data_IF_961057792770
#
_entry.id   IF_961057792770
#
_cell.length_a   1.000
_cell.length_b   1.000
_cell.length_c   1.000
_cell.angle_alpha   90.00
_cell.angle_beta   90.00
_cell.angle_gamma   90.00
#
_symmetry.space_group_name_H-M   'P 1'
#
loop_
_entity.id
_entity.type
_entity.pdbx_description
1 polymer ?
#
# COMPACT_ATOMS: atom_id res chain seq x y z
N UNK A 1 -20.30 25.11 -24.93
CA UNK A 1 -20.20 26.00 -23.81
C UNK A 1 -18.83 26.58 -23.08
N UNK A 2 -18.50 27.71 -23.01
CA UNK A 2 -17.02 27.93 -22.31
C UNK A 2 -17.11 28.41 -21.12
N UNK A 3 -16.66 27.27 -20.10
CA UNK A 3 -16.48 27.21 -18.87
C UNK A 3 -16.42 28.68 -18.19
N UNK A 4 -16.67 29.11 -17.56
CA UNK A 4 -16.14 30.57 -16.66
C UNK A 4 -15.26 29.80 -15.11
N UNK A 5 -14.10 30.28 -15.17
CA UNK A 5 -13.27 29.58 -14.37
C UNK A 5 -13.45 30.97 -13.35
N UNK A 6 -13.51 30.73 -11.84
CA UNK A 6 -13.77 31.35 -10.56
C UNK A 6 -12.03 31.12 -10.22
N UNK A 7 -11.53 32.40 -10.42
CA UNK A 7 -10.14 32.77 -9.61
C UNK A 7 -10.29 33.16 -8.33
N UNK A 8 -10.24 32.13 -7.61
CA UNK A 8 -10.25 31.94 -6.25
C UNK A 8 -8.94 32.11 -5.39
N UNK A 9 -7.96 31.67 -4.63
CA UNK A 9 -6.91 30.79 -3.98
C UNK A 9 -6.93 29.36 -4.89
N UNK A 10 -7.96 28.94 -5.29
CA UNK A 10 -8.24 27.75 -5.68
C UNK A 10 -9.27 28.01 -7.36
N UNK A 11 -8.20 27.77 -8.45
CA UNK A 11 -9.34 27.57 -9.70
C UNK A 11 -9.98 26.27 -9.91
N UNK A 12 -11.52 26.69 -9.56
CA UNK A 12 -12.29 25.62 -10.06
C UNK A 12 -13.44 26.35 -10.91
N UNK A 13 -14.06 25.39 -11.66
CA UNK A 13 -15.40 26.00 -12.21
C UNK A 13 -16.36 26.47 -11.58
N UNK A 14 -17.07 27.59 -12.25
CA UNK A 14 -17.87 28.33 -11.64
C UNK A 14 -19.06 27.60 -10.94
N UNK A 15 -19.42 26.79 -11.48
CA UNK A 15 -20.77 25.73 -11.19
C UNK A 15 -20.61 24.83 -9.75
N UNK A 16 -18.85 24.18 -10.17
CA UNK A 16 -18.77 23.88 -8.64
C UNK A 16 -18.31 24.66 -7.42
N UNK A 17 -17.73 25.87 -7.80
CA UNK A 17 -17.60 27.00 -6.58
C UNK A 17 -18.96 27.59 -5.92
N UNK A 18 -20.12 27.70 -7.02
CA UNK A 18 -21.58 27.93 -6.10
C UNK A 18 -21.80 26.73 -4.90
N UNK A 19 -21.82 25.67 -5.91
CA UNK A 19 -22.68 24.26 -4.79
C UNK A 19 -21.43 24.11 -3.48
N UNK A 20 -20.30 24.28 -3.84
CA UNK A 20 -19.24 24.04 -2.53
C UNK A 20 -19.56 25.03 -1.78
N UNK A 21 -20.01 26.53 -2.05
CA UNK A 21 -19.87 27.73 -1.01
C UNK A 21 -21.61 27.35 -0.56
N UNK A 22 -22.52 26.79 -1.54
CA UNK A 22 -23.81 26.50 -0.74
C UNK A 22 -23.57 25.03 0.63
N UNK A 23 -23.18 24.16 0.09
CA UNK A 23 -22.68 23.30 1.32
C UNK A 23 -21.81 23.99 2.29
N UNK A 24 -20.95 24.84 2.39
CA UNK A 24 -20.22 25.26 3.19
C UNK A 24 -21.22 26.13 4.33
N UNK A 25 -21.90 27.01 3.67
CA UNK A 25 -23.37 27.62 4.65
C UNK A 25 -24.69 26.71 5.15
N UNK A 26 -24.99 25.45 4.38
CA UNK A 26 -25.47 24.57 5.25
C UNK A 26 -24.65 24.23 6.09
N UNK A 27 -23.44 23.96 6.42
CA UNK A 27 -22.97 23.10 7.53
C UNK A 27 -22.48 24.34 8.31
N UNK A 28 -22.85 25.81 8.08
CA UNK A 28 -22.44 26.89 8.88
C UNK A 28 -20.89 26.71 9.00
N UNK A 29 -20.45 26.78 8.00
CA UNK A 29 -18.60 27.15 7.99
C UNK A 29 -18.20 28.36 6.84
N UNK A 30 -17.23 28.44 7.33
CA UNK A 30 -16.53 29.18 5.78
C UNK A 30 -16.35 28.64 4.25
N UNK A 31 -16.52 29.20 3.41
CA UNK A 31 -15.93 28.31 2.29
C UNK A 31 -14.75 27.67 2.73
N UNK A 32 -13.70 28.42 3.29
CA UNK A 32 -12.12 28.26 3.30
C UNK A 32 -12.05 26.83 4.39
N UNK A 33 -13.21 26.81 5.31
CA UNK A 33 -12.97 26.30 6.19
C UNK A 33 -13.40 24.47 5.75
N UNK A 34 -14.41 24.95 4.74
CA UNK A 34 -15.39 23.67 4.16
C UNK A 34 -13.91 23.38 3.05
N UNK A 35 -13.14 24.28 2.60
CA UNK A 35 -12.27 23.60 1.63
C UNK A 35 -11.01 22.71 2.05
N UNK A 36 -10.56 23.11 3.53
CA UNK A 36 -9.59 22.28 4.40
C UNK A 36 -10.47 21.68 5.07
N UNK A 37 -11.47 21.56 5.61
CA UNK A 37 -11.91 20.18 6.06
C UNK A 37 -12.37 18.83 4.99
N UNK A 38 -12.19 19.26 3.77
CA UNK A 38 -12.52 18.15 2.52
C UNK A 38 -11.26 18.15 2.07
N UNK A 39 -9.92 19.00 1.91
CA UNK A 39 -8.24 17.88 1.84
C UNK A 39 -7.73 17.39 2.93
N UNK A 40 -8.45 17.85 4.28
CA UNK A 40 -7.94 16.85 5.41
C UNK A 40 -8.64 15.20 4.80
N UNK A 41 -10.11 15.21 4.94
CA UNK A 41 -11.19 13.86 4.84
C UNK A 41 -10.33 13.10 3.51
N UNK A 42 -9.92 13.84 2.32
CA UNK A 42 -9.13 13.39 1.77
C UNK A 42 -8.38 13.11 1.68
N UNK A 43 -6.88 13.32 2.22
CA UNK A 43 -5.34 12.76 2.59
C UNK A 43 -5.38 11.92 3.38
N UNK A 44 -6.74 11.72 4.58
CA UNK A 44 -6.80 11.04 5.26
C UNK A 44 -7.51 10.03 4.54
N UNK A 45 -8.14 9.66 3.83
CA UNK A 45 -8.95 8.73 2.87
C UNK A 45 -7.66 7.96 2.12
N UNK A 46 -7.17 8.77 1.13
CA UNK A 46 -5.94 8.19 0.50
C UNK A 46 -4.97 7.28 1.75
N UNK A 47 -4.45 8.19 3.33
CA UNK A 47 -4.00 7.45 3.49
C UNK A 47 -4.13 5.96 3.88
N UNK A 48 -4.70 5.97 4.35
CA UNK A 48 -5.88 4.74 5.01
C UNK A 48 -5.86 3.84 3.86
N UNK A 49 -6.09 4.01 2.33
CA UNK A 49 -5.92 3.75 1.12
C UNK A 49 -4.38 3.42 0.55
N UNK A 50 -3.32 3.61 1.10
CA UNK A 50 -2.31 3.42 1.13
C UNK A 50 -1.68 2.47 2.32
N UNK A 51 -2.15 2.29 3.25
CA UNK A 51 -1.67 1.63 4.68
C UNK A 51 -2.29 0.00 4.40
N UNK A 52 -3.38 -0.11 4.08
CA UNK A 52 -4.29 -1.17 3.67
C UNK A 52 -3.23 -1.91 2.22
N UNK A 53 -3.05 -1.18 1.04
CA UNK A 53 -2.38 -1.99 -0.03
C UNK A 53 -1.09 -1.99 0.85
N UNK A 54 -0.48 -1.62 1.69
CA UNK A 54 0.83 -1.80 2.12
C UNK A 54 0.78 -3.66 3.01
N UNK A 55 -0.46 -3.13 3.56
CA UNK A 55 -0.57 -4.47 4.47
C UNK A 55 -0.71 -5.43 3.78
N UNK A 56 -1.37 -5.40 2.95
CA UNK A 56 -2.14 -6.49 1.94
C UNK A 56 -0.84 -7.31 1.48
N UNK A 57 0.31 -6.32 0.65
CA UNK A 57 1.66 -6.54 0.08
C UNK A 57 2.51 -7.54 1.36
N UNK A 58 3.08 -7.08 2.56
CA UNK A 58 3.42 -7.93 3.65
C UNK A 58 2.98 -8.85 3.59
N UNK A 59 1.24 -9.37 3.93
CA UNK A 59 0.59 -10.56 3.51
C UNK A 59 1.23 -11.65 2.78
N UNK A 60 1.51 -11.18 1.77
CA UNK A 60 1.41 -11.85 0.32
C UNK A 60 3.26 -12.56 0.42
N UNK A 61 4.01 -11.46 0.46
CA UNK A 61 5.50 -11.57 1.33
C UNK A 61 5.17 -13.02 1.93
N UNK A 62 4.56 -13.22 2.68
CA UNK A 62 4.91 -13.77 4.45
C UNK A 62 4.25 -15.26 3.32
N UNK A 63 2.98 -15.29 2.73
CA UNK A 63 2.33 -16.44 2.52
C UNK A 63 3.79 -17.35 1.30
N UNK A 64 3.98 -16.44 0.56
CA UNK A 64 5.20 -16.58 -0.26
C UNK A 64 6.27 -17.38 0.22
N UNK A 65 6.86 -16.77 1.42
CA UNK A 65 7.75 -17.45 2.73
C UNK A 65 7.24 -18.51 3.21
N UNK A 66 6.45 -18.65 3.64
CA UNK A 66 5.86 -20.24 4.36
C UNK A 66 5.60 -21.02 3.38
N UNK A 67 5.32 -20.36 1.97
CA UNK A 67 4.83 -21.67 0.86
C UNK A 67 6.28 -22.57 0.64
N UNK A 68 7.04 -21.38 0.12
CA UNK A 68 9.13 -22.03 0.42
C UNK A 68 9.54 -22.74 0.93
N UNK A 69 9.17 -22.36 2.69
CA UNK A 69 9.50 -23.26 3.35
C UNK A 69 8.92 -24.52 3.38
N UNK A 70 7.60 -24.67 3.09
CA UNK A 70 7.19 -26.54 3.04
C UNK A 70 7.64 -26.94 1.57
N UNK A 71 8.08 -25.99 0.85
CA UNK A 71 8.81 -26.62 -0.22
C UNK A 71 9.93 -27.06 0.06
N UNK A 72 10.66 -26.97 0.69
CA UNK A 72 11.99 -27.40 1.12
C UNK A 72 11.20 -28.58 2.20
N UNK A 73 10.71 -28.70 2.82
CA UNK A 73 10.49 -29.89 3.59
C UNK A 73 10.36 -30.93 3.01
N UNK A 74 9.20 -30.31 1.92
CA UNK A 74 9.08 -31.54 0.85
C UNK A 74 9.92 -31.89 -0.15
N UNK A 75 11.21 -31.74 0.29
CA UNK A 75 12.30 -32.19 -0.44
C UNK A 75 12.62 -33.68 0.19
N UNK A 76 12.35 -34.56 -0.23
CA UNK A 76 13.06 -35.91 0.45
C UNK A 76 13.97 -36.05 1.03
N UNK A 77 14.34 -36.42 2.06
CA UNK A 77 14.95 -36.17 3.26
C UNK A 77 16.48 -37.10 2.87
N UNK A 78 17.34 -36.23 1.77
CA UNK A 78 18.65 -36.80 1.44
C UNK A 78 19.41 -36.17 2.51
N UNK A 79 19.83 -37.06 3.47
CA UNK A 79 20.76 -36.85 4.19
C UNK A 79 22.12 -35.54 3.09
N UNK A 80 22.79 -34.80 3.57
CA UNK A 80 23.58 -33.64 2.77
C UNK A 80 24.53 -35.46 3.06
N UNK A 81 24.72 -35.92 1.77
CA UNK A 81 26.20 -36.38 1.77
C UNK A 81 27.13 -35.10 1.95
N UNK A 82 28.08 -35.40 2.78
CA UNK A 82 29.12 -34.13 2.96
C UNK A 82 30.06 -34.57 1.13
N UNK A 83 29.80 -32.88 0.69
CA UNK A 83 30.38 -32.65 -0.30
C UNK A 83 31.34 -33.44 -0.45
N UNK A 84 32.03 -34.12 -1.71
CA UNK A 84 33.23 -35.15 -2.36
C UNK A 84 34.33 -33.87 -1.43
N UNK A 85 34.89 -33.12 -1.29
CA UNK A 85 35.79 -32.21 -0.36
C UNK A 85 35.53 -32.52 0.79
N UNK A 86 34.33 -32.35 1.71
CA UNK A 86 34.56 -32.68 2.70
C UNK A 86 34.99 -34.00 3.43
N UNK A 87 34.35 -35.16 2.78
CA UNK A 87 34.84 -36.30 2.88
C UNK A 87 36.16 -36.46 2.29
N UNK A 88 36.41 -36.00 1.77
CA UNK A 88 38.33 -36.00 1.68
C UNK A 88 38.88 -35.50 2.86
N UNK A 89 38.52 -34.32 3.94
CA UNK A 89 39.00 -33.67 4.90
C UNK A 89 38.41 -34.62 5.74
N UNK A 90 37.54 -35.30 5.88
CA UNK A 90 37.31 -35.64 7.17
C UNK A 90 37.63 -37.47 6.95
N UNK A 91 37.52 -37.67 6.12
CA UNK A 91 38.17 -39.52 5.95
C UNK A 91 37.18 -40.43 6.41
N UNK A 92 35.67 -40.05 5.58
CA UNK A 92 34.80 -40.78 5.99
C UNK A 92 34.58 -41.74 4.84
N UNK A 93 35.30 -43.04 4.96
CA UNK A 93 34.75 -44.12 3.69
C UNK A 93 33.38 -44.52 3.96
N UNK A 94 32.67 -44.56 2.95
CA UNK A 94 31.58 -45.15 2.40
C UNK A 94 31.20 -46.90 2.31
N UNK A 95 30.81 -47.11 4.06
CA UNK A 95 30.25 -48.17 3.98
C UNK A 95 28.88 -49.14 3.21
#
# INVERSE_FOLDING_TARGET
MKQKIVISNIRVPEDIWFQAKAMAVHSGMSMNEYINKLITISFVKQMLGTIEKKRQRKNKKREEFFQKILDVAKLPNRPMDASEEDKIIYGIEDG
#
